data_IF_119844283534
#
_entry.id   IF_119844283534
#
_cell.length_a   1.000
_cell.length_b   1.000
_cell.length_c   1.000
_cell.angle_alpha   90.00
_cell.angle_beta   90.00
_cell.angle_gamma   90.00
#
_symmetry.space_group_name_H-M   'P 1'
#
loop_
_entity.id
_entity.type
_entity.pdbx_description
1 polymer ?
#
# COMPACT_ATOMS: atom_id res chain seq x y z
N UNK A 1 -2.66 45.52 7.02
CA UNK A 1 -1.39 44.42 7.23
C UNK A 1 -2.32 43.09 7.05
N UNK A 2 -2.29 42.12 6.37
CA UNK A 2 -2.88 40.96 6.23
C UNK A 2 -2.32 39.93 6.94
N UNK A 3 -2.95 40.05 7.73
CA UNK A 3 -2.02 38.43 8.63
C UNK A 3 -3.07 36.98 7.89
N UNK A 4 -1.72 36.63 7.31
CA UNK A 4 -2.08 35.34 6.68
C UNK A 4 -2.41 33.88 7.97
N UNK A 5 -3.60 33.80 8.51
CA UNK A 5 -3.82 33.22 8.99
C UNK A 5 -3.43 31.48 8.08
N UNK A 6 -2.55 31.24 8.42
CA UNK A 6 -2.05 29.75 8.08
C UNK A 6 -3.25 28.73 8.84
N UNK A 7 -4.09 28.61 8.17
CA UNK A 7 -5.44 27.36 8.19
C UNK A 7 -4.58 26.09 7.85
N UNK A 8 -4.23 25.12 9.08
CA UNK A 8 -3.66 24.35 8.78
C UNK A 8 -4.00 23.68 7.50
N UNK A 9 -3.55 23.36 6.22
CA UNK A 9 -3.87 22.73 4.88
C UNK A 9 -4.31 21.61 5.44
N UNK A 10 -5.78 20.94 5.20
CA UNK A 10 -5.93 19.52 5.98
C UNK A 10 -5.53 18.52 4.86
N UNK A 11 -4.48 18.60 4.55
CA UNK A 11 -3.52 17.86 4.28
C UNK A 11 -4.14 16.07 3.85
N UNK A 12 -5.01 15.91 3.28
CA UNK A 12 -5.52 14.75 3.84
C UNK A 12 -4.69 13.80 2.63
N UNK A 13 -4.57 12.51 3.08
CA UNK A 13 -3.58 11.52 2.32
C UNK A 13 -4.38 9.72 2.63
N UNK A 14 -4.38 9.38 1.69
CA UNK A 14 -5.41 7.92 1.71
C UNK A 14 -4.58 7.22 0.79
N UNK A 15 -4.38 5.94 1.33
CA UNK A 15 -3.23 4.82 0.61
C UNK A 15 -4.54 3.32 0.61
N UNK A 16 -4.98 3.31 -0.64
CA UNK A 16 -5.93 1.69 -0.64
C UNK A 16 -4.93 1.10 -1.34
N UNK A 17 -5.22 -0.50 -0.63
CA UNK A 17 -4.19 -1.73 -1.37
C UNK A 17 -5.48 -2.61 -1.66
N UNK A 18 -5.20 -3.07 -2.85
CA UNK A 18 -5.46 -4.13 -3.56
C UNK A 18 -4.54 -5.60 -4.06
N UNK A 19 -4.99 -6.53 -4.16
CA UNK A 19 -4.08 -7.49 -4.63
C UNK A 19 -5.26 -8.00 -5.22
N UNK A 20 -4.71 -8.87 -6.65
CA UNK A 20 -5.30 -9.33 -7.59
C UNK A 20 -4.27 -10.37 -7.78
N UNK A 21 -5.09 -11.71 -8.38
CA UNK A 21 -4.56 -12.38 -9.24
C UNK A 21 -3.96 -12.80 -10.15
N UNK A 22 -3.01 -12.53 -10.80
CA UNK A 22 -2.13 -12.11 -12.03
C UNK A 22 -1.46 -13.67 -12.54
N UNK A 23 -1.80 -14.83 -12.65
CA UNK A 23 -0.68 -16.05 -13.09
C UNK A 23 -0.13 -16.68 -11.66
N UNK A 24 1.66 -16.54 -11.83
CA UNK A 24 2.29 -17.14 -10.65
C UNK A 24 2.54 -15.86 -9.38
N UNK A 25 1.73 -14.86 -9.94
CA UNK A 25 2.07 -13.49 -9.21
C UNK A 25 0.85 -12.65 -8.16
N UNK A 26 0.70 -12.38 -7.26
CA UNK A 26 -0.23 -11.63 -6.82
C UNK A 26 0.03 -9.88 -7.20
N UNK A 27 -0.62 -9.26 -8.02
CA UNK A 27 -0.88 -7.86 -8.58
C UNK A 27 -1.15 -7.06 -7.57
N UNK A 28 -0.37 -6.41 -6.61
CA UNK A 28 -0.40 -5.51 -5.19
C UNK A 28 -0.68 -4.17 -6.01
N UNK A 29 -1.68 -3.58 -5.90
CA UNK A 29 -2.12 -2.03 -6.71
C UNK A 29 -2.51 -1.43 -5.19
N UNK A 30 -1.31 -0.36 -5.68
CA UNK A 30 -1.34 0.57 -4.21
C UNK A 30 -1.56 2.05 -4.70
N UNK A 31 -2.75 2.52 -4.26
CA UNK A 31 -3.74 3.83 -4.58
C UNK A 31 -3.70 4.87 -4.15
N UNK A 32 -2.80 5.85 -4.06
CA UNK A 32 -2.38 6.89 -3.08
C UNK A 32 -3.67 8.20 -3.64
N UNK A 33 -4.52 8.75 -2.27
CA UNK A 33 -5.12 9.74 -3.19
C UNK A 33 -4.42 11.07 -2.30
N UNK A 34 -4.45 12.04 -2.95
CA UNK A 34 -3.88 13.44 -2.01
C UNK A 34 -4.75 14.73 -2.79
N UNK A 35 -5.07 15.86 -2.39
CA UNK A 35 -5.41 16.62 -2.74
C UNK A 35 -4.75 17.20 -4.14
N UNK A 36 -3.42 16.74 -4.57
CA UNK A 36 -2.74 17.24 -5.61
C UNK A 36 -3.46 16.12 -7.12
N UNK A 37 -3.99 14.59 -6.49
CA UNK A 37 -4.07 14.14 -7.51
C UNK A 37 -4.35 12.57 -6.76
N UNK A 38 -4.59 11.65 -7.53
CA UNK A 38 -4.50 9.91 -7.42
C UNK A 38 -2.95 9.67 -8.14
N UNK A 39 -2.21 8.76 -7.20
CA UNK A 39 -1.29 8.36 -7.89
C UNK A 39 -1.11 6.61 -8.05
N UNK A 40 -1.33 5.52 -8.57
CA UNK A 40 -1.24 4.07 -8.35
C UNK A 40 0.22 3.68 -9.03
N UNK A 41 0.34 2.65 -8.00
CA UNK A 41 1.69 2.07 -8.29
C UNK A 41 2.00 0.60 -7.85
N UNK A 42 1.77 -0.38 -9.08
CA UNK A 42 1.47 -1.73 -9.08
C UNK A 42 2.72 -2.52 -8.49
N UNK A 43 2.62 -3.68 -8.00
CA UNK A 43 4.02 -4.55 -7.22
C UNK A 43 3.54 -5.94 -7.73
N UNK A 44 4.40 -6.54 -8.84
CA UNK A 44 4.15 -7.60 -8.70
C UNK A 44 5.04 -8.44 -7.95
N UNK A 45 3.98 -9.38 -7.29
CA UNK A 45 4.43 -10.23 -5.81
C UNK A 45 4.40 -11.80 -6.16
N UNK A 46 5.62 -12.32 -6.75
CA UNK A 46 5.69 -14.33 -6.69
C UNK A 46 5.11 -14.60 -5.68
N UNK A 47 4.02 -15.49 -6.06
CA UNK A 47 3.77 -16.28 -4.65
C UNK A 47 3.96 -17.00 -4.12
N UNK A 48 5.48 -17.35 -4.69
CA UNK A 48 6.30 -18.53 -3.94
C UNK A 48 7.63 -17.51 -3.07
N UNK A 49 7.88 -16.48 -3.46
CA UNK A 49 8.34 -15.00 -2.84
C UNK A 49 7.78 -15.12 -1.25
N UNK A 50 6.51 -14.76 -1.63
CA UNK A 50 5.59 -14.93 -0.51
C UNK A 50 5.31 -15.56 0.68
N UNK A 51 5.43 -17.14 -0.11
CA UNK A 51 4.56 -17.72 1.05
C UNK A 51 6.24 -18.51 1.42
N UNK A 52 7.57 -17.87 1.39
CA UNK A 52 8.57 -18.34 1.47
C UNK A 52 8.75 -17.66 2.94
N UNK A 53 8.79 -16.26 2.78
CA UNK A 53 9.34 -15.08 3.66
C UNK A 53 7.55 -14.97 4.52
N UNK A 54 6.51 -15.35 4.54
CA UNK A 54 5.26 -15.07 5.59
C UNK A 54 5.17 -13.46 4.69
N UNK A 55 3.53 -13.30 4.77
CA UNK A 55 2.58 -11.47 4.77
C UNK A 55 3.43 -10.89 5.92
N UNK A 56 4.16 -10.63 7.06
CA UNK A 56 4.87 -9.78 7.56
C UNK A 56 5.98 -9.21 6.80
N UNK A 57 6.62 -10.24 6.54
CA UNK A 57 7.86 -9.94 5.85
C UNK A 57 7.92 -9.02 4.25
N UNK A 58 6.78 -9.88 3.50
CA UNK A 58 6.45 -9.62 2.55
C UNK A 58 5.97 -7.87 2.41
N UNK A 59 5.06 -7.68 3.55
CA UNK A 59 4.39 -6.50 3.87
C UNK A 59 5.96 -5.04 3.73
N UNK A 60 6.87 -5.55 4.87
CA UNK A 60 7.90 -4.92 4.78
C UNK A 60 8.61 -4.51 3.33
N UNK A 61 8.66 -5.96 3.01
CA UNK A 61 9.80 -5.57 1.23
C UNK A 61 8.73 -4.51 0.17
N UNK A 62 7.36 -4.64 0.23
CA UNK A 62 6.50 -3.50 -0.42
C UNK A 62 6.87 -2.55 0.65
N UNK A 63 6.76 -1.96 1.58
CA UNK A 63 6.70 -0.97 2.28
C UNK A 63 8.28 -0.21 1.75
N UNK A 64 9.19 -1.01 1.78
CA UNK A 64 10.22 -0.60 1.60
C UNK A 64 10.84 0.17 -0.24
N UNK A 65 10.24 -0.74 -0.94
CA UNK A 65 9.44 -0.36 -2.30
C UNK A 65 8.85 0.85 -2.35
N UNK A 66 7.97 0.94 -1.50
CA UNK A 66 6.84 1.33 -2.10
C UNK A 66 7.41 3.57 -1.06
N UNK A 67 8.28 2.88 -0.56
CA UNK A 67 8.91 4.30 0.46
C UNK A 67 10.01 4.76 -0.41
N UNK A 68 10.43 3.95 -1.37
CA UNK A 68 11.11 4.68 -1.70
C UNK A 68 11.27 5.46 -3.31
N UNK A 69 10.00 4.81 -3.96
CA UNK A 69 9.10 5.76 -5.17
C UNK A 69 8.62 7.39 -4.50
N UNK A 70 7.86 7.01 -2.76
CA UNK A 70 6.88 8.10 -2.39
C UNK A 70 6.68 8.45 -0.74
N UNK A 71 8.34 8.63 -0.90
CA UNK A 71 8.83 9.29 0.54
C UNK A 71 7.81 10.03 1.52
N UNK A 72 7.05 10.71 0.67
CA UNK A 72 6.35 12.30 1.21
C UNK A 72 4.73 11.60 1.70
N UNK A 73 4.58 10.43 0.85
CA UNK A 73 3.54 9.40 0.79
C UNK A 73 3.15 9.01 2.22
N UNK A 74 4.80 8.25 2.47
CA UNK A 74 4.76 7.51 3.72
C UNK A 74 4.91 8.46 4.71
N UNK A 75 5.91 9.12 4.76
CA UNK A 75 6.09 10.28 5.89
C UNK A 75 5.00 10.70 6.63
N UNK A 76 3.54 11.51 5.77
CA UNK A 76 2.22 12.01 5.77
C UNK A 76 1.41 11.13 6.43
N UNK A 77 1.63 9.36 5.96
CA UNK A 77 0.81 8.40 6.40
C UNK A 77 1.07 7.68 7.72
N UNK A 78 2.39 7.51 8.20
CA UNK A 78 3.33 7.08 8.85
C UNK A 78 3.37 5.38 8.09
N UNK A 79 4.81 5.22 8.37
CA UNK A 79 5.35 3.98 7.99
C UNK A 79 4.48 3.08 8.54
N UNK A 80 4.37 2.98 9.94
CA UNK A 80 3.52 1.62 10.63
C UNK A 80 1.99 1.69 9.96
N UNK A 81 1.06 2.76 9.55
CA UNK A 81 -0.34 2.40 8.32
C UNK A 81 -0.05 2.51 7.14
N UNK A 82 1.14 2.46 6.77
CA UNK A 82 0.87 2.35 5.19
C UNK A 82 1.77 0.64 5.42
N UNK A 83 2.51 0.01 5.98
CA UNK A 83 2.62 -1.43 6.43
C UNK A 83 1.03 -2.12 6.57
N UNK A 84 0.27 -1.66 7.65
CA UNK A 84 -0.69 -2.43 8.59
C UNK A 84 -1.94 -2.24 7.03
N UNK A 85 -1.97 -1.46 6.33
CA UNK A 85 -2.32 -1.49 4.98
C UNK A 85 -2.38 -2.22 4.03
N UNK A 86 -0.57 -2.68 3.59
CA UNK A 86 -0.81 -3.67 3.01
C UNK A 86 -0.61 -5.08 3.85
N UNK A 87 -0.12 -4.97 4.33
CA UNK A 87 -0.38 -6.38 5.59
C UNK A 87 -1.98 -6.73 4.76
N UNK A 88 -3.12 -5.96 5.19
CA UNK A 88 -4.19 -6.06 5.18
C UNK A 88 -4.77 -6.51 3.67
N UNK A 89 -4.17 -5.51 2.46
CA UNK A 89 -4.66 -6.31 1.71
C UNK A 89 -3.90 -7.48 1.19
N UNK A 90 -2.73 -7.86 1.44
CA UNK A 90 -2.04 -9.10 1.52
C UNK A 90 -3.07 -10.31 2.21
N UNK A 91 -3.27 -10.03 3.06
CA UNK A 91 -4.49 -11.10 3.77
C UNK A 91 -5.60 -11.31 3.33
N UNK A 92 -5.91 -10.33 2.72
CA UNK A 92 -7.50 -10.35 2.40
C UNK A 92 -7.35 -11.30 0.92
N UNK A 93 -6.43 -11.09 -0.09
CA UNK A 93 -6.28 -11.38 -1.08
C UNK A 93 -5.78 -13.14 -1.03
N UNK A 94 -5.10 -13.73 0.50
CA UNK A 94 -4.46 -14.43 0.77
C UNK A 94 -6.30 -15.69 0.97
N UNK A 95 -6.85 -14.90 1.98
CA UNK A 95 -8.78 -15.27 2.33
C UNK A 95 -9.26 -15.79 0.97
N UNK A 96 -9.02 -14.63 0.34
CA UNK A 96 -10.44 -14.82 -1.36
C UNK A 96 -9.81 -16.06 -1.79
N UNK A 97 -8.40 -16.40 -2.08
CA UNK A 97 -7.99 -17.38 -3.05
C UNK A 97 -7.98 -18.76 -2.63
N UNK A 98 -8.00 -18.87 -0.87
CA UNK A 98 -8.31 -19.80 -0.45
C UNK A 98 -9.97 -20.02 -0.42
N UNK A 99 -10.83 -19.52 0.07
CA UNK A 99 -12.27 -20.14 -0.67
C UNK A 99 -12.91 -20.30 -1.83
N UNK A 100 -11.87 -19.62 -2.81
CA UNK A 100 -12.24 -20.23 -4.30
C UNK A 100 -11.69 -21.84 -4.41
N UNK A 101 -10.67 -22.02 -3.25
CA UNK A 101 -9.92 -23.35 -3.53
C UNK A 101 -10.20 -24.52 -3.13
N UNK A 102 -12.12 -24.54 -1.97
CA UNK A 102 -12.43 -25.37 -0.98
C UNK A 102 -14.26 -24.86 -1.61
#
# INVERSE_FOLDING_TARGET
MPESVHSPLNHWCILRVYAEPNGPVAALILVTHTRRGTDVREFELPYLLWDSLGTRATAELVLRHYAACHPETVARLGRCTVKRRITAGLLRHYYEQHRQSA
#
